data_IF_887501659513
#
_entry.id   IF_887501659513
#
_cell.length_a   1.000
_cell.length_b   1.000
_cell.length_c   1.000
_cell.angle_alpha   90.00
_cell.angle_beta   90.00
_cell.angle_gamma   90.00
#
_symmetry.space_group_name_H-M   'P 1'
#
loop_
_entity.id
_entity.type
_entity.pdbx_description
1 polymer ?
#
# COMPACT_ATOMS: atom_id res chain seq x y z
N UNK A 1 -29.66 -2.93 1.66
CA UNK A 1 -28.88 -3.95 1.37
C UNK A 1 -27.70 -4.12 0.28
N UNK A 2 -27.66 -2.96 -0.66
CA UNK A 2 -26.25 -3.01 -1.71
C UNK A 2 -25.15 -2.61 -1.85
N UNK A 3 -25.41 -1.34 -0.93
CA UNK A 3 -24.40 -0.62 -0.26
C UNK A 3 -22.85 -1.24 0.26
N UNK A 4 -23.33 -1.86 1.40
CA UNK A 4 -22.39 -3.17 2.02
C UNK A 4 -21.52 -4.08 1.37
N UNK A 5 -22.71 -4.76 0.40
CA UNK A 5 -21.94 -5.58 -0.23
C UNK A 5 -20.72 -4.98 -1.45
N UNK A 6 -20.97 -3.52 -2.29
CA UNK A 6 -20.33 -3.00 -2.82
C UNK A 6 -18.85 -2.29 -2.42
N UNK A 7 -19.36 -2.04 -0.73
CA UNK A 7 -18.13 -1.47 0.00
C UNK A 7 -16.91 -2.98 0.04
N UNK A 8 -17.71 -4.23 0.66
CA UNK A 8 -16.95 -5.37 0.38
C UNK A 8 -15.64 -5.59 -0.69
N UNK A 9 -16.47 -5.22 -1.37
CA UNK A 9 -15.83 -5.95 -3.12
C UNK A 9 -14.69 -4.63 -3.25
N UNK A 10 -14.78 -2.95 -2.90
CA UNK A 10 -13.87 -2.22 -2.75
C UNK A 10 -12.81 -2.25 -1.92
N UNK A 11 -13.19 -3.05 -0.34
CA UNK A 11 -12.04 -3.68 0.65
C UNK A 11 -10.71 -4.88 0.04
N UNK A 12 -11.15 -5.34 -0.89
CA UNK A 12 -11.16 -6.63 -1.38
C UNK A 12 -10.02 -6.12 -2.79
N UNK A 13 -10.46 -5.36 -3.49
CA UNK A 13 -9.53 -4.55 -4.92
C UNK A 13 -8.60 -3.90 -3.94
N UNK A 14 -8.77 -2.99 -2.72
CA UNK A 14 -7.82 -2.25 -2.62
C UNK A 14 -6.29 -2.75 -1.63
N UNK A 15 -7.06 -4.32 -0.89
CA UNK A 15 -6.28 -5.12 -0.45
C UNK A 15 -5.29 -5.83 -1.53
N UNK A 16 -6.36 -6.17 -2.61
CA UNK A 16 -5.09 -6.98 -3.63
C UNK A 16 -3.97 -6.24 -4.30
N UNK A 17 -4.65 -4.64 -4.43
CA UNK A 17 -3.79 -3.97 -4.92
C UNK A 17 -2.23 -3.60 -3.56
N UNK A 18 -2.66 -3.73 -2.08
CA UNK A 18 -1.04 -3.58 -1.37
C UNK A 18 -0.37 -4.92 -1.57
N UNK A 19 -1.16 -5.70 -1.81
CA UNK A 19 -0.68 -7.09 -1.75
C UNK A 19 0.51 -7.09 -2.58
N UNK A 20 0.35 -7.02 -3.96
CA UNK A 20 0.93 -6.58 -5.43
C UNK A 20 1.73 -5.77 -5.05
N UNK A 21 1.88 -4.97 -4.51
CA UNK A 21 2.90 -3.34 -4.31
C UNK A 21 3.79 -4.16 -3.60
N UNK A 22 3.46 -4.93 -2.03
CA UNK A 22 4.25 -5.23 -0.84
C UNK A 22 5.18 -6.52 -1.48
N UNK A 23 4.56 -7.10 -2.66
CA UNK A 23 5.16 -8.46 -3.35
C UNK A 23 6.46 -8.25 -4.55
N UNK A 24 6.43 -6.58 -4.88
CA UNK A 24 7.10 -6.28 -5.69
C UNK A 24 9.05 -6.13 -4.80
N UNK A 25 8.94 -5.53 -3.70
CA UNK A 25 9.86 -5.09 -2.68
C UNK A 25 9.27 -4.43 -1.54
N UNK A 26 10.23 -4.98 -0.06
CA UNK A 26 9.87 -3.82 0.68
C UNK A 26 9.46 -2.88 0.43
N UNK A 27 8.24 -1.80 1.33
CA UNK A 27 8.30 -0.09 0.85
C UNK A 27 7.98 -0.01 2.40
N UNK A 28 8.31 1.34 2.88
CA UNK A 28 7.33 1.69 4.23
C UNK A 28 6.11 1.71 4.41
N UNK A 29 5.63 2.37 5.44
CA UNK A 29 4.06 2.26 5.63
C UNK A 29 3.79 3.64 4.52
N UNK A 30 4.72 5.05 4.94
CA UNK A 30 4.21 6.31 4.64
C UNK A 30 4.17 5.82 3.09
N UNK A 31 5.14 5.04 2.15
CA UNK A 31 5.00 4.77 0.52
C UNK A 31 3.80 4.22 -0.18
N UNK A 32 3.37 2.93 1.03
CA UNK A 32 2.32 2.22 0.65
C UNK A 32 1.28 2.29 0.76
N UNK A 33 0.68 4.10 1.90
CA UNK A 33 -0.15 4.58 1.59
C UNK A 33 -0.12 5.48 0.48
N UNK A 34 0.67 6.22 0.40
CA UNK A 34 1.23 7.47 -0.76
C UNK A 34 0.54 6.66 -2.23
N UNK A 35 0.94 5.35 -2.01
CA UNK A 35 0.64 4.84 -3.75
C UNK A 35 -0.93 4.41 -3.74
N UNK A 36 -1.90 3.50 -2.41
CA UNK A 36 -2.92 3.21 -2.83
C UNK A 36 -3.64 4.64 -2.54
N UNK A 37 -3.59 5.51 -2.01
CA UNK A 37 -4.67 7.11 -2.76
C UNK A 37 -3.93 7.81 -4.11
N UNK A 38 -2.69 7.13 -4.87
CA UNK A 38 -2.31 7.18 -6.41
C UNK A 38 -3.51 6.82 -6.85
N UNK A 39 -4.10 7.43 -8.27
CA UNK A 39 -4.59 7.41 -9.15
C UNK A 39 -3.90 6.26 -9.38
N UNK A 40 -4.77 5.34 -10.40
CA UNK A 40 -4.48 4.07 -11.24
C UNK A 40 -4.52 4.53 -12.80
N UNK A 41 -4.03 3.85 -13.49
CA UNK A 41 -3.93 3.90 -14.87
C UNK A 41 -4.69 2.81 -15.36
N UNK A 42 -6.10 3.57 -15.74
CA UNK A 42 -7.07 2.63 -16.44
C UNK A 42 -6.47 3.37 -17.83
N UNK A 43 -8.07 2.48 -18.83
CA UNK A 43 -7.96 2.80 -20.29
C UNK A 43 -7.99 3.88 -20.90
N UNK A 44 -8.71 4.71 -19.85
CA UNK A 44 -9.14 6.28 -20.36
C UNK A 44 -7.94 7.07 -19.63
N UNK A 45 -6.56 6.31 -19.30
CA UNK A 45 -5.78 7.61 -18.82
C UNK A 45 -5.62 7.59 -17.22
N UNK A 46 -5.60 7.96 -16.03
CA UNK A 46 -5.63 8.18 -14.67
C UNK A 46 -7.23 8.35 -14.06
N UNK A 47 -7.62 7.68 -13.54
CA UNK A 47 -8.56 7.38 -12.67
C UNK A 47 -8.19 7.16 -11.15
N UNK A 48 -8.92 8.28 -10.70
CA UNK A 48 -9.32 8.66 -8.87
C UNK A 48 -9.79 7.75 -8.35
N UNK A 49 -9.06 6.84 -7.85
CA UNK A 49 -9.87 5.84 -6.52
C UNK A 49 -10.61 6.91 -5.83
N UNK A 50 -11.98 6.18 -5.56
CA UNK A 50 -12.73 6.42 -4.49
C UNK A 50 -12.99 5.92 -3.09
N UNK A 51 -10.92 6.18 -2.33
CA UNK A 51 -11.10 5.10 -1.40
C UNK A 51 -10.52 6.22 0.02
N UNK A 52 -11.82 6.24 0.61
CA UNK A 52 -11.27 6.71 2.09
C UNK A 52 -10.47 6.98 3.17
N UNK A 53 -9.77 7.79 3.35
CA UNK A 53 -8.43 7.61 4.46
C UNK A 53 -8.63 6.28 5.67
N UNK A 54 -10.08 5.91 6.64
CA UNK A 54 -10.25 5.04 6.96
C UNK A 54 -10.28 3.69 6.06
N UNK A 55 -10.34 3.60 4.59
CA UNK A 55 -9.98 2.11 4.25
C UNK A 55 -8.66 1.96 3.68
N UNK A 56 -8.02 3.11 3.87
CA UNK A 56 -6.05 2.31 3.55
C UNK A 56 -6.08 2.51 5.02
N UNK A 57 -6.31 2.86 6.06
CA UNK A 57 -5.77 2.46 7.44
C UNK A 57 -5.85 1.21 7.57
N UNK A 58 -7.65 0.71 7.48
CA UNK A 58 -7.66 -1.28 7.42
C UNK A 58 -7.05 -1.64 6.98
N UNK A 59 -6.62 -1.81 5.58
CA UNK A 59 -5.55 -2.26 4.55
C UNK A 59 -3.99 -2.43 5.46
N UNK A 60 -3.79 -1.31 5.67
CA UNK A 60 -2.25 -0.90 6.59
C UNK A 60 -2.23 -1.80 7.45
N UNK A 61 -3.52 -1.82 8.54
CA UNK A 61 -3.17 -2.46 9.43
C UNK A 61 -3.26 -4.02 9.44
N UNK A 62 -4.06 -4.62 8.84
CA UNK A 62 -3.78 -5.85 8.32
C UNK A 62 -3.09 -6.29 7.54
N UNK A 63 -2.03 -5.43 7.36
CA UNK A 63 -1.06 -5.71 6.18
C UNK A 63 0.55 -5.36 7.32
N UNK A 64 0.37 -4.81 8.63
CA UNK A 64 1.07 -4.88 9.71
C UNK A 64 0.72 -6.25 10.50
N UNK A 65 -0.26 -6.35 10.74
CA UNK A 65 -0.87 -7.64 11.36
C UNK A 65 -0.63 -9.13 11.15
N UNK A 66 -0.51 -8.96 9.60
CA UNK A 66 -0.28 -10.13 8.97
C UNK A 66 1.34 -10.26 8.25
N UNK A 67 2.61 -9.25 8.65
CA UNK A 67 3.59 -9.56 8.65
C UNK A 67 4.08 -9.34 7.38
N UNK A 68 3.13 -8.64 6.51
CA UNK A 68 3.84 -8.01 5.08
C UNK A 68 3.55 -6.60 5.20
N UNK A 69 4.19 -5.50 5.75
CA UNK A 69 4.28 -4.37 6.23
C UNK A 69 5.30 -4.42 7.43
N UNK A 70 6.77 -4.24 7.28
CA UNK A 70 7.40 -3.50 8.36
C UNK A 70 8.57 -2.59 8.35
N UNK A 71 8.30 -1.81 9.11
CA UNK A 71 8.92 -0.12 8.72
C UNK A 71 10.03 -0.22 9.25
N UNK A 72 10.54 -1.41 10.43
CA UNK A 72 11.98 -1.43 11.59
C UNK A 72 12.89 -2.52 9.99
N UNK A 73 12.29 -3.36 9.17
CA UNK A 73 12.63 -3.97 8.03
C UNK A 73 13.15 -3.05 7.17
N UNK A 74 12.30 -2.32 6.92
CA UNK A 74 12.29 -1.78 5.25
C UNK A 74 13.79 -0.41 5.63
N UNK A 75 13.56 0.22 7.09
CA UNK A 75 14.88 0.93 7.66
C UNK A 75 15.81 0.55 7.77
N UNK A 76 16.00 -0.55 8.22
CA UNK A 76 17.92 -1.54 8.44
C UNK A 76 18.08 -1.84 6.77
N UNK A 77 17.14 -1.85 6.35
CA UNK A 77 17.64 -2.58 4.49
C UNK A 77 18.11 -0.91 3.87
N UNK A 78 16.99 -0.26 3.82
CA UNK A 78 17.15 1.48 3.44
C UNK A 78 18.67 1.47 3.76
N UNK A 79 18.78 1.91 5.06
CA UNK A 79 20.43 2.18 5.46
C UNK A 79 21.36 1.39 5.21
N UNK A 80 21.34 -0.06 5.47
CA UNK A 80 22.98 -0.51 4.55
C UNK A 80 22.75 -0.41 3.05
N UNK A 81 21.88 -0.10 2.38
CA UNK A 81 21.99 0.23 0.72
C UNK A 81 22.40 1.48 0.74
N UNK A 82 21.81 2.57 1.20
CA UNK A 82 22.44 3.99 1.16
C UNK A 82 23.70 3.91 1.68
N UNK A 83 24.26 3.85 2.94
CA UNK A 83 25.48 3.23 3.59
C UNK A 83 26.34 2.84 2.02
N UNK A 84 26.09 1.40 1.43
CA UNK A 84 26.55 0.88 0.38
C UNK A 84 27.51 1.74 -0.65
N UNK A 85 26.60 2.89 -1.22
CA UNK A 85 26.11 3.85 -1.88
C UNK A 85 27.51 5.40 -1.92
N UNK A 86 27.63 5.73 -0.75
CA UNK A 86 28.22 6.59 0.12
C UNK A 86 27.74 7.65 0.16
N UNK A 87 26.82 7.52 0.77
CA UNK A 87 25.36 8.39 0.65
C UNK A 87 25.69 8.47 2.34
N UNK A 88 25.43 9.46 3.18
CA UNK A 88 25.93 9.71 4.86
C UNK A 88 24.84 10.84 5.12
#
# INVERSE_FOLDING_TARGET
MTETSSRRSDYARLLDRAIRILAMRDHSEQELRRKLAAPVMGKNGPEALDVTPEEVDKVVEWCIENRYLDDERFVRQFIASRSRKGYG
#
